data_IF_266796069572
#
_entry.id   IF_266796069572
#
_cell.length_a   1.000
_cell.length_b   1.000
_cell.length_c   1.000
_cell.angle_alpha   90.00
_cell.angle_beta   90.00
_cell.angle_gamma   90.00
#
_symmetry.space_group_name_H-M   'P 1'
#
loop_
_entity.id
_entity.type
_entity.pdbx_description
1 polymer ?
#
# COMPACT_ATOMS: atom_id res chain seq x y z
N UNK A 1 15.20 47.20 54.79
CA UNK A 1 16.59 47.16 54.95
C UNK A 1 16.37 45.76 55.47
N UNK A 2 17.62 44.81 54.71
CA UNK A 2 18.01 43.78 55.62
C UNK A 2 17.83 42.42 56.45
N UNK A 3 18.54 41.29 56.25
CA UNK A 3 18.63 40.32 57.13
C UNK A 3 17.72 39.03 57.05
N UNK A 4 18.15 38.28 58.05
CA UNK A 4 18.91 37.66 57.60
C UNK A 4 18.64 36.07 58.30
N UNK A 5 19.09 34.68 57.80
CA UNK A 5 18.82 33.45 57.70
C UNK A 5 18.78 32.39 59.40
N UNK A 6 18.02 32.03 59.19
CA UNK A 6 18.02 30.50 60.47
C UNK A 6 18.63 30.63 61.78
N UNK A 7 18.26 29.57 62.68
CA UNK A 7 18.94 27.83 62.14
C UNK A 7 18.07 27.17 62.13
N UNK A 8 18.57 25.62 61.75
CA UNK A 8 17.90 24.06 61.59
C UNK A 8 17.78 23.67 62.89
N UNK A 9 17.58 22.30 63.22
CA UNK A 9 18.38 21.01 63.47
C UNK A 9 17.92 19.87 62.88
N UNK A 10 18.51 18.76 63.03
CA UNK A 10 18.80 17.67 61.85
C UNK A 10 18.63 16.79 63.31
N UNK A 11 17.92 15.54 62.81
CA UNK A 11 17.52 13.97 63.24
C UNK A 11 16.39 13.31 63.30
N UNK A 12 16.14 12.35 62.63
CA UNK A 12 17.12 11.44 62.12
C UNK A 12 15.94 10.04 62.05
N UNK A 13 16.41 9.42 60.87
CA UNK A 13 16.22 7.59 61.21
C UNK A 13 14.88 7.13 60.81
N UNK A 14 14.99 6.35 59.15
CA UNK A 14 14.78 4.88 59.23
C UNK A 14 13.18 4.76 58.93
N UNK A 15 13.01 3.63 57.64
CA UNK A 15 11.92 2.40 57.48
C UNK A 15 10.75 3.37 56.63
N UNK A 16 10.31 2.41 55.85
CA UNK A 16 10.18 1.19 55.49
C UNK A 16 9.53 1.03 53.89
N UNK A 17 9.53 -0.52 53.49
CA UNK A 17 8.98 -0.47 52.06
C UNK A 17 7.89 0.11 51.65
N UNK A 18 7.84 -0.41 50.38
CA UNK A 18 6.53 -1.12 49.76
C UNK A 18 5.90 0.75 48.96
N UNK A 19 5.47 -0.01 47.33
CA UNK A 19 5.02 -0.98 47.02
C UNK A 19 5.15 -0.40 45.20
N UNK A 20 4.97 -0.96 44.24
CA UNK A 20 4.71 -0.89 42.91
C UNK A 20 3.55 -0.45 43.07
N UNK A 21 3.93 1.28 41.81
CA UNK A 21 2.70 2.15 41.29
C UNK A 21 3.50 2.18 39.96
N UNK A 22 3.62 0.87 39.00
CA UNK A 22 3.65 0.81 37.72
C UNK A 22 2.22 1.59 37.49
N UNK A 23 2.01 2.49 37.32
CA UNK A 23 1.32 3.40 36.50
C UNK A 23 1.26 2.46 35.14
N UNK A 24 -0.08 1.75 34.76
CA UNK A 24 -0.27 1.52 33.77
C UNK A 24 -0.46 2.30 32.40
N UNK A 25 1.29 2.41 31.79
CA UNK A 25 1.46 3.12 30.39
C UNK A 25 0.41 2.50 29.30
N UNK A 26 0.14 3.21 29.12
CA UNK A 26 -1.19 2.92 27.74
C UNK A 26 -0.13 2.23 26.62
N UNK A 27 0.04 0.82 26.59
CA UNK A 27 0.70 0.55 25.31
C UNK A 27 0.31 1.44 24.36
N UNK A 28 0.79 1.99 23.62
CA UNK A 28 0.94 3.24 22.69
C UNK A 28 1.22 2.21 21.51
N UNK A 29 0.46 1.75 20.86
CA UNK A 29 0.86 0.67 19.27
C UNK A 29 1.95 1.68 18.90
N UNK A 30 3.15 0.66 19.06
CA UNK A 30 3.90 0.67 18.53
C UNK A 30 4.29 2.15 16.97
N UNK A 31 2.74 1.65 16.32
CA UNK A 31 2.46 2.56 15.37
C UNK A 31 1.46 3.13 15.64
N UNK A 32 1.42 4.60 16.04
CA UNK A 32 0.54 5.35 15.97
C UNK A 32 0.01 5.46 14.13
N UNK A 33 -1.09 5.27 13.98
CA UNK A 33 -1.32 5.18 13.06
C UNK A 33 -1.04 6.41 11.97
N UNK A 34 -0.69 6.35 10.96
CA UNK A 34 -0.16 7.69 10.22
C UNK A 34 -1.38 8.30 10.02
N UNK A 35 -1.77 9.24 9.80
CA UNK A 35 -3.09 9.51 9.64
C UNK A 35 -3.45 9.42 8.27
N UNK A 36 -4.57 8.51 8.35
CA UNK A 36 -4.95 7.81 7.12
C UNK A 36 -5.40 9.36 5.67
N UNK A 37 -4.33 8.56 4.44
CA UNK A 37 -4.32 9.44 3.12
C UNK A 37 -5.15 9.78 2.52
N UNK A 38 -5.84 10.67 1.24
CA UNK A 38 -6.74 10.92 0.82
C UNK A 38 -7.44 10.40 0.42
N UNK A 39 -6.78 9.40 0.00
CA UNK A 39 -7.27 8.07 -1.00
C UNK A 39 -7.97 7.24 -0.09
N UNK A 40 -7.49 6.33 1.58
CA UNK A 40 -7.80 6.08 2.32
C UNK A 40 -9.12 6.26 3.00
N UNK A 41 -9.01 7.77 3.08
CA UNK A 41 -10.42 8.38 3.87
C UNK A 41 -11.07 8.96 2.64
N UNK A 42 -10.93 8.66 1.57
CA UNK A 42 -12.45 8.67 0.88
C UNK A 42 -12.96 7.26 0.77
N UNK A 43 -12.40 5.86 0.57
CA UNK A 43 -12.60 4.59 0.67
C UNK A 43 -13.24 4.24 1.83
N UNK A 44 -12.90 4.95 3.03
CA UNK A 44 -13.43 4.60 4.31
C UNK A 44 -15.14 5.20 4.19
N UNK A 45 -15.18 6.30 3.32
CA UNK A 45 -16.68 6.93 3.60
C UNK A 45 -17.34 6.61 2.37
N UNK A 46 -17.04 5.69 1.39
CA UNK A 46 -17.23 4.60 0.25
C UNK A 46 -17.93 2.92 -0.34
N UNK A 47 -18.33 3.45 -1.31
CA UNK A 47 -18.33 2.08 -1.23
C UNK A 47 -17.62 0.82 -1.07
N UNK A 48 -16.31 1.25 -1.38
CA UNK A 48 -15.07 0.39 -1.50
C UNK A 48 -14.90 0.09 0.12
N UNK A 49 -15.88 -0.30 0.80
CA UNK A 49 -15.57 -0.75 2.46
C UNK A 49 -14.63 -2.03 2.58
N UNK A 50 -14.27 -2.69 1.37
CA UNK A 50 -13.44 -3.51 1.45
C UNK A 50 -11.88 -3.52 1.92
N UNK A 51 -11.67 -2.18 1.38
CA UNK A 51 -10.15 -1.58 1.35
C UNK A 51 -9.93 -0.85 2.41
N UNK A 52 -11.07 -1.04 3.31
CA UNK A 52 -10.90 0.60 4.52
C UNK A 52 -10.13 -0.58 5.61
N UNK A 53 -9.84 -1.77 5.52
CA UNK A 53 -9.19 -2.11 6.77
C UNK A 53 -7.73 -2.61 6.02
N UNK A 54 -7.18 -2.51 4.95
CA UNK A 54 -5.89 -2.37 4.24
C UNK A 54 -5.15 -1.15 4.51
N UNK A 55 -4.07 -1.22 5.07
CA UNK A 55 -2.94 -0.42 4.77
C UNK A 55 -3.05 0.07 2.61
N UNK A 56 -3.19 1.40 3.02
CA UNK A 56 -2.92 2.02 0.99
C UNK A 56 -1.80 2.96 1.42
N UNK A 57 -0.46 2.15 0.75
CA UNK A 57 0.11 3.12 0.41
C UNK A 57 0.26 4.32 -0.94
N UNK A 58 -0.19 5.37 -0.75
CA UNK A 58 -0.77 6.43 -1.44
C UNK A 58 0.20 7.81 -1.14
N UNK A 59 0.18 8.28 -2.59
CA UNK A 59 1.19 9.66 -2.90
C UNK A 59 -0.04 10.67 -3.96
N UNK A 60 -0.22 11.72 -4.13
CA UNK A 60 -0.56 12.46 -5.33
C UNK A 60 0.16 12.79 -6.59
N UNK A 61 -0.05 12.32 -7.53
CA UNK A 61 1.05 12.56 -8.80
C UNK A 61 0.01 13.60 -9.57
N UNK A 62 0.52 14.24 -10.77
CA UNK A 62 0.04 14.52 -12.01
C UNK A 62 0.44 13.60 -13.21
N UNK A 63 -0.44 13.62 -13.68
CA UNK A 63 0.04 12.66 -15.18
C UNK A 63 0.36 13.61 -16.15
N UNK A 64 1.59 13.33 -16.66
CA UNK A 64 2.21 14.19 -17.96
C UNK A 64 1.82 13.80 -18.85
N UNK A 65 2.09 14.99 -19.53
CA UNK A 65 2.17 14.14 -21.36
C UNK A 65 3.76 14.17 -22.05
N UNK A 66 3.66 13.56 -22.67
CA UNK A 66 5.20 13.65 -23.24
C UNK A 66 6.19 14.85 -23.44
N UNK A 67 5.33 15.56 -23.86
CA UNK A 67 5.81 17.20 -23.50
C UNK A 67 6.00 17.86 -22.20
N UNK A 68 5.43 17.34 -21.58
CA UNK A 68 6.05 17.94 -19.93
C UNK A 68 4.74 18.59 -19.46
N UNK A 69 3.53 18.94 -20.30
CA UNK A 69 2.02 19.37 -20.12
C UNK A 69 1.75 18.77 -18.82
N UNK A 70 1.11 19.03 -17.80
CA UNK A 70 0.26 18.61 -16.98
C UNK A 70 -1.62 18.17 -17.45
N UNK A 71 -1.62 17.21 -17.47
CA UNK A 71 -3.11 16.63 -17.89
C UNK A 71 -4.12 16.59 -17.03
N UNK A 72 -3.81 15.57 -16.09
CA UNK A 72 -4.30 15.88 -14.81
C UNK A 72 -4.21 15.54 -13.31
N UNK A 73 -5.11 15.84 -12.29
CA UNK A 73 -4.46 15.34 -11.25
C UNK A 73 -4.41 13.90 -10.98
N UNK A 74 -3.91 13.26 -10.43
CA UNK A 74 -3.85 11.68 -9.84
C UNK A 74 -3.45 11.46 -8.52
N UNK A 75 -4.48 10.62 -7.79
CA UNK A 75 -3.45 9.89 -6.06
C UNK A 75 -3.76 8.81 -6.79
N UNK A 76 -2.83 8.04 -6.54
CA UNK A 76 -1.75 7.07 -6.77
C UNK A 76 -1.93 5.90 -5.66
N UNK A 77 -2.54 4.86 -4.95
CA UNK A 77 -2.28 3.69 -4.16
C UNK A 77 -1.95 2.63 -4.44
N UNK A 78 -1.24 2.11 -3.72
CA UNK A 78 -1.31 0.55 -3.39
C UNK A 78 -1.75 -0.32 -2.44
N UNK A 79 -2.48 -1.04 -2.57
CA UNK A 79 -2.87 -2.20 -1.37
C UNK A 79 -2.80 -3.49 -1.41
N UNK A 80 -3.01 -4.02 -0.64
CA UNK A 80 -3.39 -5.74 -0.67
C UNK A 80 -4.59 -6.11 -0.26
N UNK A 81 -5.49 -6.71 -1.52
CA UNK A 81 -6.59 -7.49 -1.23
C UNK A 81 -6.87 -8.19 -0.08
N UNK A 82 -6.09 -8.79 0.53
CA UNK A 82 -6.12 -9.75 1.44
C UNK A 82 -4.93 -9.86 2.57
N UNK A 83 -5.60 -9.84 3.97
CA UNK A 83 -4.49 -9.69 5.12
C UNK A 83 -3.67 -10.88 4.79
N UNK A 84 -3.98 -11.76 4.43
CA UNK A 84 -2.73 -13.51 4.07
C UNK A 84 -1.15 -12.48 2.81
N UNK A 85 -1.91 -11.51 2.21
CA UNK A 85 -0.62 -11.59 1.16
C UNK A 85 0.33 -10.53 2.06
N UNK A 86 1.66 -10.94 1.65
CA UNK A 86 2.89 -9.86 2.22
C UNK A 86 3.44 -8.91 1.09
N UNK A 87 2.45 -8.69 0.11
CA UNK A 87 2.76 -7.52 -0.64
C UNK A 87 1.37 -7.24 -0.98
N UNK A 88 1.24 -5.79 -1.64
CA UNK A 88 0.10 -5.45 -2.17
C UNK A 88 0.39 -6.17 -3.46
N UNK A 89 -1.36 -6.18 -4.10
CA UNK A 89 -1.42 -7.02 -5.57
C UNK A 89 -2.65 -5.95 -6.32
N UNK A 90 -3.30 -4.90 -5.80
CA UNK A 90 -3.93 -3.87 -5.86
C UNK A 90 -3.00 -2.46 -6.28
N UNK A 91 -3.64 -2.05 -7.67
CA UNK A 91 -3.26 -0.42 -7.77
C UNK A 91 -4.33 0.07 -7.96
N UNK A 92 -4.58 1.46 -7.35
CA UNK A 92 -5.95 2.33 -7.14
C UNK A 92 -5.30 3.62 -7.59
N UNK A 93 -6.55 3.65 -8.37
CA UNK A 93 -6.44 5.35 -9.13
C UNK A 93 -7.32 6.38 -8.55
N UNK A 94 -7.34 7.76 -8.33
CA UNK A 94 -8.38 8.39 -8.32
C UNK A 94 -8.03 9.87 -8.42
N UNK A 95 -9.04 10.88 -8.54
CA UNK A 95 -8.84 11.57 -9.27
C UNK A 95 -9.92 12.86 -8.52
N UNK A 96 -9.90 13.96 -8.58
CA UNK A 96 -11.15 14.91 -8.44
C UNK A 96 -12.44 14.95 -8.97
N UNK A 97 -13.11 14.38 -8.33
CA UNK A 97 -14.94 15.04 -9.20
C UNK A 97 -14.57 15.83 -9.83
N UNK A 98 -15.58 16.27 -10.99
CA UNK A 98 -16.05 17.04 -11.86
C UNK A 98 -16.34 17.93 -11.11
N UNK A 99 -17.76 17.67 -10.61
CA UNK A 99 -18.60 18.69 -9.70
C UNK A 99 -18.11 18.90 -8.37
N UNK A 100 -18.15 18.18 -7.82
CA UNK A 100 -17.70 18.14 -6.15
C UNK A 100 -16.68 18.78 -5.81
N UNK A 101 -15.60 18.34 -6.40
CA UNK A 101 -14.08 18.39 -6.46
C UNK A 101 -13.41 17.64 -4.98
N UNK A 102 -14.39 16.44 -4.75
CA UNK A 102 -14.36 15.23 -4.11
C UNK A 102 -13.38 14.73 -4.70
N UNK A 103 -12.55 13.71 -3.89
CA UNK A 103 -11.82 12.63 -4.33
C UNK A 103 -12.86 11.39 -4.79
N UNK A 104 -12.71 11.30 -6.16
CA UNK A 104 -13.38 9.80 -6.63
C UNK A 104 -12.07 8.57 -7.26
N UNK A 105 -12.83 7.55 -6.81
CA UNK A 105 -11.68 6.84 -7.33
C UNK A 105 -11.82 6.28 -8.97
N UNK A 106 -11.55 6.16 -9.85
CA UNK A 106 -11.47 6.32 -11.32
C UNK A 106 -10.95 4.81 -11.76
N UNK A 107 -10.36 4.23 -10.42
CA UNK A 107 -9.92 2.49 -11.42
C UNK A 107 -9.20 1.49 -10.24
N UNK A 108 -9.55 0.44 -9.76
CA UNK A 108 -8.96 -0.57 -9.23
C UNK A 108 -8.70 -1.53 -10.28
N UNK A 109 -6.76 -1.95 -9.95
CA UNK A 109 -6.42 -2.51 -11.61
C UNK A 109 -5.49 -3.75 -10.74
N UNK A 110 -5.75 -5.06 -10.87
CA UNK A 110 -4.97 -5.89 -10.55
C UNK A 110 -3.14 -5.85 -10.96
N UNK A 111 -2.37 -5.48 -10.04
CA UNK A 111 -0.94 -5.81 -10.12
C UNK A 111 -0.67 -6.64 -11.47
N UNK A 112 -1.03 -8.02 -11.46
CA UNK A 112 -0.77 -8.79 -12.17
C UNK A 112 -1.08 -8.29 -14.08
N UNK A 113 -2.17 -7.19 -14.38
CA UNK A 113 -1.96 -6.65 -15.38
C UNK A 113 -1.42 -5.11 -15.57
N UNK A 114 -0.79 -4.80 -14.24
CA UNK A 114 -0.18 -3.55 -14.45
C UNK A 114 1.66 -3.74 -14.74
N UNK A 115 1.87 -2.87 -15.20
CA UNK A 115 3.68 -2.89 -15.26
C UNK A 115 4.07 -1.25 -14.50
N UNK A 116 4.64 -1.00 -13.18
CA UNK A 116 5.20 -0.24 -12.50
C UNK A 116 6.45 0.05 -13.29
N UNK A 117 6.87 1.23 -13.80
CA UNK A 117 8.61 1.85 -13.61
C UNK A 117 8.94 2.82 -13.44
N UNK A 118 10.08 3.41 -12.97
CA UNK A 118 10.71 4.82 -13.12
C UNK A 118 10.90 4.92 -14.38
N UNK A 119 10.08 5.93 -14.61
CA UNK A 119 10.43 6.85 -15.79
C UNK A 119 11.85 7.73 -16.01
N UNK A 120 11.82 8.49 -14.88
CA UNK A 120 12.75 9.53 -14.86
C UNK A 120 12.90 9.89 -13.50
N UNK A 121 13.99 9.46 -12.33
CA UNK A 121 14.26 9.46 -11.35
C UNK A 121 14.44 11.46 -10.77
N UNK A 122 15.10 11.90 -12.17
CA UNK A 122 15.44 13.33 -11.77
C UNK A 122 13.60 14.33 -11.55
N UNK A 123 13.19 14.23 -12.80
CA UNK A 123 11.52 14.93 -12.20
C UNK A 123 10.30 13.92 -11.55
N UNK A 124 11.17 13.13 -11.12
CA UNK A 124 10.68 12.01 -9.76
C UNK A 124 9.37 11.56 -10.41
N UNK A 125 9.29 11.13 -11.56
CA UNK A 125 8.44 10.50 -12.81
C UNK A 125 8.23 8.84 -12.76
N UNK A 126 7.05 8.19 -12.50
CA UNK A 126 6.96 6.97 -12.88
C UNK A 126 5.64 6.51 -14.31
N UNK A 127 6.36 5.32 -14.78
CA UNK A 127 5.24 5.10 -15.89
C UNK A 127 4.40 3.85 -15.35
N UNK A 128 3.07 3.82 -15.86
CA UNK A 128 1.98 3.23 -15.74
C UNK A 128 1.75 2.54 -17.14
N UNK A 129 1.86 0.82 -16.77
CA UNK A 129 1.70 0.63 -18.58
C UNK A 129 0.66 -0.57 -17.93
N UNK A 130 -0.67 -0.20 -18.73
CA UNK A 130 -1.26 -1.53 -18.81
C UNK A 130 -1.14 -2.80 -19.80
N UNK A 131 -1.82 -3.65 -19.77
CA UNK A 131 -1.70 -5.33 -20.62
C UNK A 131 -2.10 -4.71 -22.07
N UNK A 132 -3.10 -4.15 -21.76
CA UNK A 132 -3.93 -3.01 -23.25
C UNK A 132 -2.52 -2.63 -23.86
N UNK A 133 -1.57 -2.20 -23.23
CA UNK A 133 -0.43 -1.71 -24.05
C UNK A 133 -0.38 0.23 -23.88
N UNK A 134 -1.48 0.55 -23.57
CA UNK A 134 -1.57 1.76 -23.20
C UNK A 134 -0.18 2.13 -21.90
N UNK A 135 -0.43 3.32 -21.80
CA UNK A 135 0.88 3.98 -20.68
C UNK A 135 0.70 5.50 -20.31
N UNK A 136 1.25 5.56 -19.09
CA UNK A 136 0.44 7.04 -17.99
C UNK A 136 1.82 7.41 -17.51
N UNK A 137 2.15 8.26 -17.84
CA UNK A 137 3.69 9.02 -16.94
C UNK A 137 2.78 9.89 -16.28
N UNK A 138 3.65 9.54 -14.61
CA UNK A 138 2.58 10.14 -13.38
C UNK A 138 3.97 11.09 -13.25
N UNK A 139 3.89 12.34 -12.71
CA UNK A 139 5.20 12.95 -11.89
C UNK A 139 4.52 12.91 -10.33
N UNK A 140 5.48 12.53 -9.36
CA UNK A 140 5.27 13.18 -8.14
C UNK A 140 4.51 14.25 -7.88
N UNK A 141 3.95 14.46 -6.85
CA UNK A 141 3.51 16.22 -6.45
C UNK A 141 3.26 15.86 -4.89
N UNK A 142 4.93 16.16 -4.15
CA UNK A 142 4.67 16.50 -2.66
C UNK A 142 5.22 17.80 -2.28
N UNK A 143 5.35 18.22 -1.09
CA UNK A 143 6.35 19.56 -0.61
C UNK A 143 7.74 19.35 -1.15
N UNK A 144 9.12 20.59 -1.48
CA UNK A 144 9.84 20.46 -2.27
C UNK A 144 10.87 19.38 -0.85
N UNK A 145 10.48 19.47 -0.27
CA UNK A 145 11.10 18.93 1.30
C UNK A 145 11.01 17.52 1.23
N UNK A 146 9.76 16.67 1.15
CA UNK A 146 9.90 15.55 1.05
C UNK A 146 9.50 14.48 -0.07
N UNK A 147 9.35 15.52 -1.71
CA UNK A 147 9.21 14.58 -2.80
C UNK A 147 10.52 13.81 -2.64
N UNK A 148 11.61 13.82 -2.31
CA UNK A 148 12.72 12.85 -2.51
C UNK A 148 12.36 11.34 -1.66
N UNK A 149 12.20 11.50 -0.27
CA UNK A 149 11.71 10.68 0.31
C UNK A 149 10.96 9.95 0.18
N UNK A 150 9.53 10.68 -0.70
CA UNK A 150 8.39 9.89 -1.06
C UNK A 150 8.92 9.17 -2.41
N UNK A 151 9.67 9.84 -3.52
CA UNK A 151 9.69 9.41 -4.27
C UNK A 151 10.67 7.35 -4.08
N UNK A 152 11.57 8.59 -3.49
CA UNK A 152 12.74 7.01 -2.74
C UNK A 152 12.16 5.86 -2.09
N UNK A 153 10.31 6.21 -1.38
CA UNK A 153 9.46 5.14 -1.04
C UNK A 153 8.97 4.24 -2.29
N UNK A 154 8.37 5.00 -3.24
CA UNK A 154 7.75 4.58 -4.11
C UNK A 154 8.87 3.39 -4.80
N UNK A 155 10.16 3.96 -5.18
CA UNK A 155 11.39 3.16 -5.90
C UNK A 155 11.13 2.11 -4.96
N UNK A 156 11.37 2.12 -3.95
CA UNK A 156 11.81 0.86 -2.92
C UNK A 156 10.29 -0.27 -3.20
N UNK A 157 9.37 0.08 -3.26
CA UNK A 157 8.19 -0.48 -3.51
C UNK A 157 8.02 -1.27 -4.52
N UNK A 158 8.21 -0.16 -5.62
CA UNK A 158 8.55 -0.89 -7.64
C UNK A 158 9.25 -2.00 -7.27
N UNK A 159 10.57 -1.93 -6.71
CA UNK A 159 11.58 -3.00 -6.23
C UNK A 159 11.09 -4.29 -5.63
N UNK A 160 10.28 -3.82 -4.52
CA UNK A 160 9.83 -5.09 -4.31
C UNK A 160 8.91 -6.02 -5.08
N UNK A 161 8.10 -5.23 -5.02
CA UNK A 161 7.15 -5.55 -6.32
C UNK A 161 7.65 -6.70 -7.89
N UNK A 162 8.66 -6.22 -7.89
CA UNK A 162 9.29 -6.95 -8.87
C UNK A 162 10.36 -7.83 -8.20
N UNK A 163 11.15 -7.84 -7.26
CA UNK A 163 11.54 -9.40 -6.93
C UNK A 163 10.66 -10.09 -6.09
N UNK A 164 9.33 -10.12 -5.80
CA UNK A 164 8.70 -10.98 -4.70
C UNK A 164 7.72 -11.47 -5.88
N UNK A 165 7.94 -10.98 -7.34
CA UNK A 165 6.96 -11.57 -7.94
C UNK A 165 7.14 -13.43 -8.68
N UNK A 166 6.43 -14.20 -8.91
CA UNK A 166 6.61 -15.62 -8.64
C UNK A 166 7.39 -16.02 -9.77
N UNK A 167 7.94 -15.18 -10.25
CA UNK A 167 8.97 -15.31 -11.11
C UNK A 167 10.29 -15.80 -10.55
N UNK A 168 10.69 -15.52 -9.44
CA UNK A 168 11.79 -16.25 -8.37
C UNK A 168 11.07 -16.75 -7.17
N UNK A 169 11.77 -18.36 -7.75
CA UNK A 169 11.02 -19.46 -6.99
C UNK A 169 11.79 -19.36 -5.71
N UNK A 170 10.30 -20.28 -5.07
CA UNK A 170 10.75 -20.32 -3.64
C UNK A 170 11.74 -21.28 -3.00
N UNK A 171 12.69 -21.38 -2.63
CA UNK A 171 13.97 -22.61 -2.55
C UNK A 171 13.65 -22.99 -0.93
N UNK A 172 11.83 -23.51 -0.73
CA UNK A 172 11.47 -24.46 0.08
C UNK A 172 10.92 -25.42 -0.23
N UNK A 173 11.20 -26.16 -1.62
CA UNK A 173 10.90 -28.01 -1.14
C UNK A 173 12.47 -28.26 -0.60
N UNK A 174 11.77 -28.36 0.75
CA UNK A 174 12.90 -29.87 1.39
C UNK A 174 12.40 -30.96 0.61
N UNK A 175 13.71 -31.55 -0.11
CA UNK A 175 13.28 -32.76 -0.75
C UNK A 175 13.24 -33.52 0.55
N UNK A 176 11.78 -34.00 1.15
CA UNK A 176 12.02 -35.51 1.64
C UNK A 176 11.86 -36.63 0.52
N UNK A 177 13.14 -37.37 0.34
CA UNK A 177 13.15 -38.40 -0.53
C UNK A 177 12.58 -39.89 -0.07
N UNK A 178 11.49 -40.69 -0.62
CA UNK A 178 11.26 -41.70 -0.59
C UNK A 178 10.92 -42.30 -1.43
N UNK A 179 11.53 -43.08 -2.50
CA UNK A 179 10.32 -43.84 -3.75
C UNK A 179 10.39 -44.91 -3.01
N UNK A 180 8.96 -45.37 -3.15
CA UNK A 180 8.68 -46.65 -3.30
C UNK A 180 7.67 -47.20 -4.19
N UNK A 181 8.40 -48.13 -4.81
CA UNK A 181 7.76 -48.74 -6.42
C UNK A 181 6.77 -49.25 -6.28
N UNK A 182 5.83 -49.20 -7.25
CA UNK A 182 5.10 -50.22 -7.48
C UNK A 182 3.27 -50.47 -6.58
N UNK A 183 2.49 -50.01 -7.13
CA UNK A 183 1.00 -51.20 -7.93
C UNK A 183 0.74 -50.53 -8.88
N UNK A 184 0.50 -51.70 -9.99
CA UNK A 184 -0.70 -50.59 -11.32
C UNK A 184 -2.09 -50.65 -10.85
N UNK A 185 -2.74 -49.97 -11.22
CA UNK A 185 -4.05 -50.10 -11.69
C UNK A 185 -4.79 -49.01 -13.02
N UNK A 186 -5.38 -49.69 -13.62
CA UNK A 186 -5.89 -48.72 -14.94
C UNK A 186 -7.05 -48.28 -14.75
N UNK A 187 -7.58 -47.14 -15.00
CA UNK A 187 -9.08 -46.66 -15.04
C UNK A 187 -9.51 -45.11 -15.51
N UNK A 188 -9.74 -44.84 -16.86
CA UNK A 188 -10.92 -44.19 -16.89
C UNK A 188 -10.53 -42.42 -16.88
N UNK A 189 -10.82 -42.14 -18.02
CA UNK A 189 -10.64 -40.46 -18.27
C UNK A 189 -11.97 -39.88 -17.93
N UNK A 190 -11.73 -38.87 -17.18
CA UNK A 190 -13.17 -37.83 -16.72
C UNK A 190 -12.44 -36.45 -17.08
N UNK A 191 -13.36 -35.77 -17.66
CA UNK A 191 -12.72 -34.31 -18.08
C UNK A 191 -13.82 -33.32 -16.90
N UNK A 192 -12.73 -33.02 -16.01
CA UNK A 192 -13.55 -31.81 -15.38
C UNK A 192 -13.13 -30.78 -15.86
N UNK A 193 -13.90 -30.05 -16.25
CA UNK A 193 -13.64 -28.33 -16.81
C UNK A 193 -13.54 -27.31 -15.50
N UNK A 194 -12.53 -26.81 -15.77
CA UNK A 194 -12.10 -25.73 -14.28
C UNK A 194 -13.58 -24.87 -14.39
N UNK A 195 -14.01 -24.55 -13.37
CA UNK A 195 -15.33 -23.28 -13.04
C UNK A 195 -15.07 -22.10 -13.65
N UNK A 196 -15.74 -21.53 -14.63
CA UNK A 196 -15.38 -20.25 -14.40
C UNK A 196 -16.23 -19.38 -13.50
N UNK A 197 -14.62 -18.72 -13.07
CA UNK A 197 -14.70 -17.80 -11.94
C UNK A 197 -15.31 -16.56 -12.60
N UNK A 198 -16.39 -16.53 -13.18
CA UNK A 198 -17.28 -14.93 -13.18
C UNK A 198 -16.38 -13.94 -12.26
N UNK A 199 -15.39 -12.92 -13.39
CA UNK A 199 -14.87 -11.86 -12.58
C UNK A 199 -16.00 -11.47 -12.27
N UNK A 200 -16.42 -10.67 -11.04
CA UNK A 200 -17.33 -9.27 -10.52
C UNK A 200 -16.42 -8.14 -10.75
N UNK A 201 -16.28 -7.84 -12.27
CA UNK A 201 -16.02 -6.95 -13.12
C UNK A 201 -16.91 -5.52 -12.40
N UNK A 202 -16.73 -4.84 -11.44
CA UNK A 202 -17.37 -3.62 -11.16
C UNK A 202 -17.14 -2.77 -12.39
N UNK A 203 -17.82 -2.76 -12.93
CA UNK A 203 -18.39 -2.33 -14.73
C UNK A 203 -17.93 -0.46 -14.25
N UNK A 204 -16.79 -0.32 -14.58
CA UNK A 204 -15.85 1.00 -14.83
C UNK A 204 -16.98 1.86 -15.35
N UNK A 205 -17.20 2.94 -15.24
CA UNK A 205 -17.35 4.37 -15.83
C UNK A 205 -16.78 4.26 -16.93
N UNK A 206 -17.96 4.44 -18.44
CA UNK A 206 -17.58 4.69 -19.74
C UNK A 206 -16.06 5.55 -19.84
N UNK A 207 -16.88 6.50 -19.43
CA UNK A 207 -15.42 8.14 -19.74
C UNK A 207 -14.49 7.71 -18.72
N UNK A 208 -14.38 7.07 -17.99
CA UNK A 208 -13.12 6.96 -17.34
C UNK A 208 -12.55 5.69 -17.61
N UNK A 209 -13.14 4.82 -18.56
CA UNK A 209 -12.32 3.68 -18.56
C UNK A 209 -11.51 3.92 -20.46
N UNK A 210 -12.22 5.46 -20.89
CA UNK A 210 -11.41 6.64 -22.09
C UNK A 210 -9.92 6.97 -21.48
N UNK A 211 -10.02 7.38 -20.36
CA UNK A 211 -8.97 8.15 -19.61
C UNK A 211 -7.91 7.20 -19.14
N UNK A 212 -8.38 5.99 -18.95
CA UNK A 212 -7.25 4.92 -18.49
C UNK A 212 -7.28 4.18 -19.88
N UNK A 213 -7.93 3.09 -20.60
CA UNK A 213 -8.51 2.87 -22.03
C UNK A 213 -8.72 1.66 -21.53
N UNK A 214 -9.59 1.28 -20.60
CA UNK A 214 -9.93 0.14 -20.53
C UNK A 214 -10.94 -0.71 -21.82
#
# INVERSE_FOLDING_TARGET
MKGGRDPKPVRGGAGEAGSDGMADRPVVPAYAPCRPGRLQRHLLSGEFDQLRDFPIFESNFVQVTRFGEVANKVTMGVAASSPALELPDLLLLAGPDKESGRLQLLGLFPLQFVQLFVHDESRHQLKVKFRTGRAFYLQLRASAETRDREFGRWVRLLYRLRFHSPASAVPFTHEDTAPEEDEEEEGEQGQLQPPERQAIEARLDPQVSELWGL
#
